data_IF_950629570691
#
_entry.id   IF_950629570691
#
_cell.length_a   1.000
_cell.length_b   1.000
_cell.length_c   1.000
_cell.angle_alpha   90.00
_cell.angle_beta   90.00
_cell.angle_gamma   90.00
#
_symmetry.space_group_name_H-M   'P 1'
#
loop_
_entity.id
_entity.type
_entity.pdbx_description
1 polymer ?
#
# COMPACT_ATOMS: atom_id res chain seq x y z
N UNK A 1 42.21 -41.71 -74.63
CA UNK A 1 40.87 -42.42 -74.40
C UNK A 1 39.54 -41.45 -72.76
N UNK A 2 38.87 -41.19 -73.60
CA UNK A 2 37.79 -41.42 -73.74
C UNK A 2 36.48 -41.15 -72.96
N UNK A 3 36.34 -39.96 -72.52
CA UNK A 3 35.43 -38.89 -71.92
C UNK A 3 33.98 -40.14 -72.29
N UNK A 4 33.12 -40.13 -71.54
CA UNK A 4 31.42 -39.43 -72.13
C UNK A 4 30.66 -38.76 -70.93
N UNK A 5 29.63 -37.68 -71.17
CA UNK A 5 29.45 -36.93 -70.93
C UNK A 5 27.63 -38.14 -70.32
N UNK A 6 27.19 -37.49 -69.17
CA UNK A 6 25.71 -37.28 -69.01
C UNK A 6 25.27 -36.81 -67.60
N UNK A 7 24.44 -35.85 -68.29
CA UNK A 7 24.04 -34.85 -66.58
C UNK A 7 22.73 -35.66 -65.96
N UNK A 8 22.91 -34.83 -64.36
CA UNK A 8 21.40 -35.16 -63.76
C UNK A 8 21.48 -33.78 -62.78
N UNK A 9 20.53 -32.74 -62.71
CA UNK A 9 20.84 -32.01 -61.48
C UNK A 9 20.25 -32.45 -59.91
N UNK A 10 20.35 -31.93 -58.68
CA UNK A 10 19.42 -32.48 -57.65
C UNK A 10 19.77 -31.19 -56.57
N UNK A 11 18.84 -31.21 -56.56
CA UNK A 11 18.15 -30.12 -55.40
C UNK A 11 19.29 -29.99 -54.13
N UNK A 12 18.70 -28.09 -54.36
CA UNK A 12 19.34 -27.21 -53.02
C UNK A 12 17.97 -27.76 -51.62
N UNK A 13 18.58 -28.50 -50.58
CA UNK A 13 18.37 -28.68 -49.18
C UNK A 13 17.99 -28.02 -48.88
N UNK A 14 16.80 -26.76 -48.77
CA UNK A 14 16.53 -26.27 -47.81
C UNK A 14 15.89 -27.07 -46.46
N UNK A 15 16.37 -27.00 -45.92
CA UNK A 15 15.68 -27.68 -44.46
C UNK A 15 15.08 -26.55 -43.73
N UNK A 16 13.71 -26.68 -43.24
CA UNK A 16 13.16 -25.54 -42.38
C UNK A 16 14.14 -25.75 -41.02
N UNK A 17 14.04 -24.40 -40.88
CA UNK A 17 14.93 -23.52 -39.16
C UNK A 17 13.75 -24.05 -38.70
N UNK A 18 14.43 -25.31 -37.90
CA UNK A 18 13.96 -25.03 -36.16
C UNK A 18 13.57 -24.32 -35.83
N UNK A 19 12.90 -23.38 -35.12
CA UNK A 19 12.14 -22.14 -34.41
C UNK A 19 12.76 -22.71 -32.93
N UNK A 20 14.07 -22.50 -32.60
CA UNK A 20 14.48 -22.15 -31.64
C UNK A 20 13.14 -21.28 -30.49
N UNK A 21 12.59 -21.72 -29.69
CA UNK A 21 11.19 -20.98 -29.52
C UNK A 21 12.51 -20.83 -27.46
N UNK A 22 12.95 -19.72 -27.86
CA UNK A 22 13.68 -18.72 -26.15
C UNK A 22 13.01 -19.34 -25.18
N UNK A 23 13.64 -19.48 -24.41
CA UNK A 23 12.83 -20.03 -22.93
C UNK A 23 12.15 -18.90 -22.44
N UNK A 24 10.79 -19.39 -22.07
CA UNK A 24 10.32 -17.98 -21.47
C UNK A 24 11.28 -17.75 -20.02
N UNK A 25 10.86 -16.09 -20.78
CA UNK A 25 11.94 -14.96 -19.64
C UNK A 25 12.02 -15.67 -18.07
N UNK A 26 12.84 -15.69 -17.43
CA UNK A 26 13.02 -15.65 -15.71
C UNK A 26 11.59 -15.23 -15.13
N UNK A 27 10.64 -15.82 -14.73
CA UNK A 27 9.59 -14.53 -13.61
C UNK A 27 10.59 -13.51 -13.28
N UNK A 28 10.47 -12.24 -13.24
CA UNK A 28 10.94 -11.34 -12.63
C UNK A 28 11.11 -11.70 -10.83
N UNK A 29 12.19 -12.47 -10.75
CA UNK A 29 12.23 -12.78 -9.22
C UNK A 29 11.70 -11.61 -8.31
N UNK A 30 10.74 -12.04 -6.97
CA UNK A 30 10.00 -11.18 -6.23
C UNK A 30 11.47 -10.68 -5.33
N UNK A 31 11.03 -9.47 -5.06
CA UNK A 31 12.69 -8.98 -4.26
C UNK A 31 11.99 -9.27 -2.43
N UNK A 32 12.61 -9.96 -2.01
CA UNK A 32 12.64 -10.40 -0.53
C UNK A 32 12.51 -8.97 0.57
N UNK A 33 13.43 -7.67 0.08
CA UNK A 33 12.97 -6.48 0.59
C UNK A 33 11.68 -6.05 0.97
N UNK A 34 10.91 -6.18 -0.19
CA UNK A 34 10.18 -5.21 -0.55
C UNK A 34 9.06 -6.23 0.11
N UNK A 35 9.09 -7.39 0.16
CA UNK A 35 7.86 -8.29 0.46
C UNK A 35 8.15 -8.38 2.36
N UNK A 36 9.53 -8.33 2.87
CA UNK A 36 10.20 -7.57 3.94
C UNK A 36 9.64 -6.35 4.88
N UNK A 37 9.28 -5.44 3.63
CA UNK A 37 8.80 -4.24 4.26
C UNK A 37 7.34 -4.46 4.26
N UNK A 38 6.50 -4.84 3.38
CA UNK A 38 5.19 -4.97 3.25
C UNK A 38 4.82 -5.53 5.16
N UNK A 39 5.49 -6.66 5.00
CA UNK A 39 5.24 -7.33 5.67
C UNK A 39 5.32 -6.76 7.39
N UNK A 40 6.32 -6.22 7.83
CA UNK A 40 6.43 -5.06 8.94
C UNK A 40 5.61 -4.14 8.99
N UNK A 41 5.41 -3.33 7.85
CA UNK A 41 4.47 -2.88 8.20
C UNK A 41 3.32 -2.62 8.08
N UNK A 42 2.95 -4.12 7.71
CA UNK A 42 1.29 -4.50 8.70
C UNK A 42 1.31 -4.91 9.64
N UNK A 43 2.66 -5.18 10.51
CA UNK A 43 2.83 -5.74 11.89
C UNK A 43 2.61 -4.40 12.97
N UNK A 44 2.62 -3.16 12.21
CA UNK A 44 2.70 -1.88 12.92
C UNK A 44 1.46 -1.67 12.58
N UNK A 45 0.58 -1.76 11.32
CA UNK A 45 -0.53 -1.15 11.63
C UNK A 45 -1.86 -1.80 12.45
N UNK A 46 -1.46 -3.03 12.66
CA UNK A 46 -2.12 -4.14 13.30
C UNK A 46 -2.06 -3.41 15.19
N UNK A 47 -0.51 -3.61 15.13
CA UNK A 47 -0.22 -3.34 16.52
C UNK A 47 -0.66 -1.47 16.92
N UNK A 48 -0.62 -0.22 15.69
CA UNK A 48 -1.30 0.91 16.22
C UNK A 48 -2.86 0.78 16.12
N UNK A 49 -3.91 0.02 15.51
CA UNK A 49 -4.86 -0.59 16.01
C UNK A 49 -5.69 -1.04 17.39
N UNK A 50 -4.02 -1.73 17.38
CA UNK A 50 -5.13 -2.52 18.75
C UNK A 50 -3.86 -1.68 19.90
N UNK A 51 -3.67 -0.30 19.82
CA UNK A 51 -3.25 0.20 20.42
C UNK A 51 -4.13 1.56 21.30
N UNK A 52 -4.83 1.60 20.34
CA UNK A 52 -6.01 2.75 19.92
C UNK A 52 -6.86 2.83 21.32
N UNK A 53 -7.21 1.55 22.13
CA UNK A 53 -8.55 1.43 23.16
C UNK A 53 -7.32 2.11 24.15
N UNK A 54 -5.67 1.36 24.19
CA UNK A 54 -5.20 2.16 25.25
C UNK A 54 -4.40 3.16 26.02
N UNK A 55 -5.01 4.46 24.28
CA UNK A 55 -3.84 5.42 24.22
C UNK A 55 -4.27 6.64 25.37
N UNK A 56 -5.64 6.58 26.30
CA UNK A 56 -6.14 7.65 27.31
C UNK A 56 -5.17 7.12 28.59
N UNK A 57 -4.85 5.91 28.73
CA UNK A 57 -4.45 5.46 29.92
C UNK A 57 -2.72 5.47 29.92
N UNK A 58 -2.40 5.76 28.47
CA UNK A 58 -0.74 5.92 29.03
C UNK A 58 0.14 6.81 27.87
N UNK A 59 0.33 7.74 28.33
CA UNK A 59 0.98 8.74 27.60
C UNK A 59 1.98 7.60 26.41
N UNK A 60 2.64 6.85 27.41
CA UNK A 60 4.04 6.37 26.81
C UNK A 60 3.18 5.30 25.38
N UNK A 61 2.13 4.63 25.42
CA UNK A 61 0.98 3.83 24.34
C UNK A 61 0.93 5.28 22.94
N UNK A 62 0.50 6.46 23.80
CA UNK A 62 -0.03 7.88 22.61
C UNK A 62 1.58 7.62 22.25
N UNK A 63 2.38 8.38 22.51
CA UNK A 63 3.89 8.49 22.34
C UNK A 63 4.25 7.40 20.62
N UNK A 64 4.06 6.39 21.07
CA UNK A 64 4.79 5.02 20.32
C UNK A 64 3.41 5.26 18.94
N UNK A 65 2.42 5.25 19.79
CA UNK A 65 0.92 5.56 18.52
C UNK A 65 1.27 6.82 17.71
N UNK A 66 1.71 7.71 17.99
CA UNK A 66 1.97 8.61 17.50
C UNK A 66 3.18 8.56 16.26
N UNK A 67 4.55 7.90 16.78
CA UNK A 67 5.85 7.78 15.82
C UNK A 67 4.92 6.51 14.95
N UNK A 68 4.65 5.42 15.38
CA UNK A 68 4.19 4.89 14.30
C UNK A 68 3.11 5.20 12.87
N UNK A 69 1.88 5.96 13.67
CA UNK A 69 1.07 6.51 12.87
C UNK A 69 1.91 7.92 11.62
N UNK A 70 3.18 8.14 11.97
CA UNK A 70 3.93 9.14 11.04
C UNK A 70 4.44 8.85 10.38
N UNK A 71 5.07 7.50 10.16
CA UNK A 71 5.66 6.73 9.20
C UNK A 71 4.72 5.02 8.68
N UNK A 72 4.08 4.82 9.21
CA UNK A 72 3.31 3.36 8.34
C UNK A 72 2.58 3.31 7.35
N UNK A 73 1.77 4.30 7.43
CA UNK A 73 1.40 4.65 6.11
C UNK A 73 1.98 5.23 4.97
N UNK A 74 2.81 6.38 4.99
CA UNK A 74 3.56 7.03 4.03
C UNK A 74 4.99 5.94 3.89
N UNK A 75 4.88 4.65 4.55
CA UNK A 75 5.85 3.77 4.10
C UNK A 75 5.41 2.77 3.47
N UNK A 76 4.05 2.51 3.61
CA UNK A 76 3.38 1.96 2.43
C UNK A 76 2.90 2.50 1.25
N UNK A 77 2.59 3.65 1.14
CA UNK A 77 2.22 4.52 0.11
C UNK A 77 3.72 4.66 -0.91
N UNK A 78 4.71 5.12 -0.29
CA UNK A 78 5.79 5.37 -0.83
C UNK A 78 5.91 4.22 -1.86
N UNK A 79 6.42 2.63 -1.08
CA UNK A 79 5.94 0.99 -1.89
C UNK A 79 5.27 1.19 -2.75
N UNK A 80 4.19 1.25 -2.66
CA UNK A 80 2.97 1.44 -3.11
C UNK A 80 3.38 2.19 -4.79
N UNK A 81 3.60 3.26 -4.48
CA UNK A 81 4.19 4.03 -6.07
C UNK A 81 5.28 3.66 -6.49
N UNK A 82 6.08 3.26 -5.56
CA UNK A 82 7.58 2.66 -6.15
C UNK A 82 7.06 1.49 -7.09
N UNK A 83 6.13 0.29 -6.57
CA UNK A 83 5.10 -0.60 -7.70
C UNK A 83 4.55 -0.27 -9.02
N UNK A 84 4.27 1.07 -8.77
CA UNK A 84 2.91 1.58 -9.62
C UNK A 84 3.76 2.31 -10.80
N UNK A 85 5.16 3.07 -10.78
CA UNK A 85 6.03 3.29 -11.66
C UNK A 85 6.12 3.05 -13.20
N UNK A 86 5.50 1.59 -13.17
CA UNK A 86 5.33 0.81 -14.72
C UNK A 86 4.06 1.03 -15.30
N UNK A 87 2.69 1.85 -14.65
CA UNK A 87 1.70 1.94 -14.40
C UNK A 87 1.54 2.89 -16.00
N UNK A 88 0.50 2.46 -17.30
CA UNK A 88 0.21 3.24 -18.30
C UNK A 88 -0.97 2.92 -18.76
N UNK A 89 -2.35 2.79 -17.98
CA UNK A 89 -3.57 2.78 -18.00
C UNK A 89 -3.91 1.83 -19.33
N UNK A 90 -3.01 0.90 -19.78
CA UNK A 90 -3.79 0.08 -21.09
C UNK A 90 -4.60 -1.12 -20.11
N UNK A 91 -5.60 -1.17 -21.24
CA UNK A 91 -6.98 -1.61 -20.82
C UNK A 91 -7.24 -3.16 -20.23
N UNK A 92 -5.81 -3.53 -20.09
CA UNK A 92 -5.54 -5.21 -19.56
C UNK A 92 -5.03 -4.64 -18.10
N UNK A 93 -4.33 -3.55 -18.17
CA UNK A 93 -4.08 -3.27 -16.39
C UNK A 93 -4.87 -2.70 -16.04
N UNK A 94 -5.86 -1.49 -16.65
CA UNK A 94 -6.71 -0.94 -16.08
C UNK A 94 -7.82 -2.18 -15.45
N UNK A 95 -7.97 -2.56 -15.88
CA UNK A 95 -9.19 -4.16 -16.08
C UNK A 95 -8.69 -4.93 -14.70
N UNK A 96 -7.09 -5.03 -14.77
CA UNK A 96 -6.45 -5.88 -13.53
C UNK A 96 -6.59 -4.57 -11.88
N UNK A 97 -6.16 -3.20 -12.35
CA UNK A 97 -6.81 -2.61 -11.56
C UNK A 97 -7.62 -2.36 -10.71
N UNK A 98 -9.03 -2.29 -11.49
CA UNK A 98 -10.37 -2.31 -11.04
C UNK A 98 -10.39 -3.63 -10.23
N UNK A 99 -10.17 -4.54 -11.00
CA UNK A 99 -10.62 -6.34 -10.47
C UNK A 99 -9.71 -6.15 -9.05
N UNK A 100 -8.75 -5.58 -8.94
CA UNK A 100 -7.72 -5.71 -8.06
C UNK A 100 -7.98 -5.14 -6.80
N UNK A 101 -8.73 -3.60 -7.11
CA UNK A 101 -8.68 -2.75 -6.07
C UNK A 101 -10.45 -2.39 -5.39
N UNK A 102 -11.18 -2.17 -6.68
CA UNK A 102 -12.12 -1.80 -6.52
C UNK A 102 -13.38 -2.75 -6.13
N UNK A 103 -13.19 -4.13 -6.69
CA UNK A 103 -14.07 -4.98 -6.18
C UNK A 103 -13.76 -5.55 -4.24
N UNK A 104 -12.64 -6.07 -4.08
CA UNK A 104 -12.52 -6.00 -2.72
C UNK A 104 -12.81 -4.57 -1.59
N UNK A 105 -12.49 -3.70 -2.50
CA UNK A 105 -13.46 -2.23 -1.81
C UNK A 105 -14.67 -2.87 -1.48
N UNK A 106 -15.33 -3.26 -3.04
CA UNK A 106 -16.85 -3.02 -2.40
C UNK A 106 -17.32 -4.29 -1.46
N UNK A 107 -16.65 -5.10 -1.97
CA UNK A 107 -16.77 -6.43 -0.76
C UNK A 107 -16.48 -6.09 0.81
N UNK A 108 -15.37 -5.80 0.78
CA UNK A 108 -14.80 -5.62 2.05
C UNK A 108 -15.99 -4.35 3.04
N UNK A 109 -16.39 -3.20 1.96
CA UNK A 109 -16.88 -1.84 2.57
C UNK A 109 -18.28 -2.37 3.22
N UNK A 110 -18.96 -3.18 1.98
CA UNK A 110 -20.28 -4.05 2.50
C UNK A 110 -20.26 -4.78 3.95
N UNK A 111 -18.92 -5.44 3.91
CA UNK A 111 -18.50 -6.55 5.12
C UNK A 111 -18.22 -5.97 6.51
N UNK A 112 -17.63 -4.53 6.44
CA UNK A 112 -17.26 -4.01 7.60
C UNK A 112 -18.41 -2.76 7.64
N UNK A 113 -19.79 -2.50 6.79
CA UNK A 113 -20.80 -1.49 7.58
C UNK A 113 -21.88 -2.99 7.91
N UNK A 114 -21.90 -3.82 7.62
CA UNK A 114 -22.82 -5.08 7.87
C UNK A 114 -22.27 -5.59 9.46
N UNK A 115 -20.83 -5.83 9.58
CA UNK A 115 -20.41 -5.89 10.72
C UNK A 115 -20.49 -4.73 12.05
N UNK A 116 -20.32 -3.31 11.49
CA UNK A 116 -20.34 -2.21 12.45
C UNK A 116 -21.71 -2.57 12.70
N UNK A 117 -22.57 -2.00 12.25
CA UNK A 117 -24.18 -2.57 12.27
C UNK A 117 -24.48 -3.25 13.23
N UNK A 118 -23.65 -4.15 13.75
CA UNK A 118 -23.68 -5.45 14.81
C UNK A 118 -22.92 -4.91 15.93
N UNK A 119 -21.76 -4.55 15.69
CA UNK A 119 -20.55 -4.26 16.45
C UNK A 119 -20.98 -2.33 17.43
N UNK A 120 -20.95 -1.63 16.83
CA UNK A 120 -21.48 -0.22 16.87
C UNK A 120 -22.97 -0.45 17.51
N UNK A 121 -23.89 -1.23 17.50
CA UNK A 121 -25.24 -1.45 17.72
C UNK A 121 -25.67 -0.13 16.99
N UNK A 122 -25.84 -0.12 15.96
CA UNK A 122 -26.50 1.26 14.92
C UNK A 122 -26.80 0.17 13.58
N UNK A 123 -27.83 -0.94 13.51
CA UNK A 123 -28.96 -1.35 12.88
C UNK A 123 -28.89 -0.49 11.34
N UNK A 124 -29.40 0.45 11.34
CA UNK A 124 -29.57 1.08 10.24
C UNK A 124 -28.62 1.65 9.49
N UNK A 125 -27.01 1.95 10.05
CA UNK A 125 -26.12 2.83 9.42
C UNK A 125 -25.61 2.62 7.61
N UNK A 126 -26.31 3.17 6.43
CA UNK A 126 -26.14 2.54 5.36
C UNK A 126 -24.56 2.46 4.87
N UNK A 127 -25.27 1.52 3.74
CA UNK A 127 -23.92 1.18 2.78
C UNK A 127 -23.54 1.78 1.99
N UNK A 128 -22.65 2.99 2.27
CA UNK A 128 -21.84 4.01 1.36
C UNK A 128 -20.44 3.62 0.65
N UNK A 129 -20.39 3.08 -0.62
CA UNK A 129 -19.39 3.05 -1.02
C UNK A 129 -18.85 4.13 -1.25
N UNK A 130 -19.44 5.32 -0.97
CA UNK A 130 -19.08 6.79 -0.93
C UNK A 130 -17.98 7.49 0.13
N UNK A 131 -18.13 6.56 0.95
CA UNK A 131 -17.72 7.22 2.69
C UNK A 131 -17.49 6.03 3.11
N UNK A 132 -15.55 5.91 3.04
CA UNK A 132 -15.01 4.10 3.43
C UNK A 132 -14.68 4.01 4.71
N UNK A 133 -15.32 2.92 4.86
CA UNK A 133 -15.37 2.78 6.44
C UNK A 133 -14.17 1.82 6.53
N UNK A 134 -13.07 3.17 8.29
CA UNK A 134 -12.07 1.91 8.95
C UNK A 134 -10.80 1.66 7.98
N UNK A 135 -10.76 0.51 7.34
CA UNK A 135 -9.45 0.49 6.73
C UNK A 135 -10.08 0.56 4.80
N UNK A 136 -11.32 0.95 4.26
CA UNK A 136 -11.80 0.66 2.88
C UNK A 136 -11.02 1.95 2.30
N UNK A 137 -10.98 2.83 3.22
CA UNK A 137 -10.40 4.62 2.44
C UNK A 137 -8.79 4.06 1.71
N UNK A 138 -8.02 2.98 2.00
CA UNK A 138 -6.55 3.24 1.51
C UNK A 138 -6.64 2.28 -0.01
N UNK A 139 -7.89 1.55 -0.08
CA UNK A 139 -7.67 1.17 -1.23
C UNK A 139 -7.92 2.22 -2.69
N UNK A 140 -9.24 2.80 -1.90
CA UNK A 140 -9.76 4.04 -2.84
C UNK A 140 -8.84 4.94 -3.09
N UNK A 141 -8.00 5.42 -2.40
CA UNK A 141 -6.81 6.24 -2.49
C UNK A 141 -5.75 5.15 -3.07
N UNK A 142 -5.50 4.28 -3.24
CA UNK A 142 -4.58 3.93 -3.62
C UNK A 142 -5.02 3.31 -5.27
N UNK A 143 -6.40 3.33 -5.77
CA UNK A 143 -6.93 3.27 -6.62
C UNK A 143 -6.83 4.73 -7.72
N UNK A 144 -7.08 5.63 -7.13
CA UNK A 144 -7.12 7.07 -7.65
C UNK A 144 -5.73 7.37 -7.78
N UNK A 145 -4.69 7.01 -6.75
CA UNK A 145 -3.40 6.98 -7.16
C UNK A 145 -2.42 6.24 -8.21
N UNK A 146 -3.23 5.22 -8.33
CA UNK A 146 -2.33 4.42 -9.73
C UNK A 146 -3.32 4.89 -11.29
N UNK A 147 -4.50 5.10 -10.88
CA UNK A 147 -5.31 5.12 -12.01
C UNK A 147 -4.42 7.30 -12.59
N UNK A 148 -4.26 7.76 -11.57
CA UNK A 148 -3.29 8.97 -11.96
C UNK A 148 -2.17 9.08 -12.34
N UNK A 149 -1.04 7.71 -12.07
CA UNK A 149 -0.23 7.83 -12.04
C UNK A 149 0.67 8.36 -13.80
N UNK A 150 -0.02 7.86 -14.70
CA UNK A 150 0.20 8.58 -16.13
C UNK A 150 0.46 10.01 -16.15
N UNK A 151 -0.41 10.65 -15.44
CA UNK A 151 -0.02 12.15 -14.98
C UNK A 151 1.15 12.43 -14.95
N UNK A 152 1.13 12.24 -13.73
CA UNK A 152 2.37 12.56 -12.99
C UNK A 152 3.94 12.56 -13.05
N UNK A 153 3.84 11.12 -14.01
CA UNK A 153 5.03 11.20 -15.36
C UNK A 153 5.16 12.02 -16.61
N UNK A 154 4.17 13.15 -16.32
CA UNK A 154 4.19 13.90 -17.84
C UNK A 154 4.80 15.70 -16.81
N UNK A 155 4.38 15.24 -15.86
CA UNK A 155 4.97 16.39 -14.67
C UNK A 155 6.12 16.59 -14.56
N UNK A 156 6.77 17.85 -14.93
CA UNK A 156 8.43 18.38 -14.92
C UNK A 156 9.22 18.53 -12.95
N UNK A 157 7.93 18.98 -12.51
CA UNK A 157 8.18 18.78 -11.02
C UNK A 157 6.94 18.23 -10.17
N UNK A 158 7.21 16.79 -10.20
CA UNK A 158 5.90 15.96 -10.05
C UNK A 158 5.61 16.22 -8.35
N UNK A 159 6.57 15.97 -7.30
CA UNK A 159 6.70 15.99 -5.91
C UNK A 159 6.32 17.48 -5.16
N UNK A 160 7.30 18.63 -5.80
CA UNK A 160 6.18 20.10 -5.36
C UNK A 160 4.75 20.22 -6.19
N UNK A 161 4.70 20.08 -6.92
CA UNK A 161 3.22 19.91 -7.22
C UNK A 161 2.44 19.36 -6.74
N UNK A 162 2.39 17.86 -5.92
CA UNK A 162 1.88 17.10 -4.85
C UNK A 162 1.88 17.46 -4.18
N UNK A 163 3.16 18.27 -3.42
CA UNK A 163 2.84 18.74 -1.98
C UNK A 163 1.74 19.95 -2.23
N UNK A 164 2.08 20.90 -3.05
CA UNK A 164 1.14 22.21 -3.19
C UNK A 164 -0.61 21.61 -3.23
N UNK A 165 -1.09 20.52 -4.02
CA UNK A 165 -2.08 20.39 -3.66
C UNK A 165 -2.24 19.27 -2.30
N UNK A 166 -1.58 19.07 -1.51
CA UNK A 166 -1.65 18.84 -0.02
C UNK A 166 -2.00 19.70 0.82
N UNK A 167 -1.25 20.85 0.30
CA UNK A 167 -1.47 21.77 1.54
C UNK A 167 -2.65 22.84 1.02
N UNK A 168 -3.28 22.40 -0.45
CA UNK A 168 -4.71 23.18 -1.06
C UNK A 168 -5.63 22.43 -0.09
N UNK A 169 -5.38 21.15 -0.01
CA UNK A 169 -5.85 19.89 0.60
C UNK A 169 -6.22 20.42 1.97
N UNK A 170 -5.73 20.72 2.70
CA UNK A 170 -5.56 21.48 4.60
C UNK A 170 -6.42 22.49 4.24
N UNK A 171 -6.69 23.51 3.50
CA UNK A 171 -7.00 24.68 2.99
C UNK A 171 -8.61 24.75 2.85
N UNK A 172 -8.98 23.39 2.70
CA UNK A 172 -10.50 23.42 2.13
C UNK A 172 -11.23 22.50 3.19
N UNK A 173 -11.87 22.89 4.17
CA UNK A 173 -12.85 21.74 4.73
C UNK A 173 -14.22 21.91 4.06
N UNK A 174 -14.01 22.45 3.47
CA UNK A 174 -15.38 21.42 1.91
C UNK A 174 -15.12 20.30 0.98
N UNK A 175 -13.87 19.97 1.36
CA UNK A 175 -13.53 18.47 1.00
C UNK A 175 -14.08 17.58 1.84
N UNK A 176 -15.67 17.28 1.97
CA UNK A 176 -16.16 16.45 2.59
C UNK A 176 -15.19 14.83 2.88
N UNK A 177 -15.74 13.86 3.60
CA UNK A 177 -15.69 12.62 3.52
C UNK A 177 -15.45 11.68 2.86
N UNK A 178 -16.12 11.96 1.71
CA UNK A 178 -16.43 11.27 0.19
C UNK A 178 -14.97 10.99 -0.22
N UNK A 179 -15.29 9.71 -0.65
CA UNK A 179 -14.22 8.90 -0.97
C UNK A 179 -12.29 8.92 -0.21
N UNK A 180 -12.75 9.55 1.37
CA UNK A 180 -11.44 9.89 1.49
C UNK A 180 -10.87 10.78 1.27
N UNK A 181 -11.68 11.89 0.30
CA UNK A 181 -10.43 12.78 -0.64
C UNK A 181 -9.51 13.17 0.30
N UNK A 182 -9.77 13.97 0.95
CA UNK A 182 -8.61 14.77 2.07
C UNK A 182 -7.66 13.68 2.04
N UNK A 183 -8.04 12.54 3.00
CA UNK A 183 -6.84 11.50 3.00
C UNK A 183 -5.58 11.29 1.61
N UNK A 184 -6.58 11.05 0.52
CA UNK A 184 -6.17 10.65 -0.74
C UNK A 184 -5.22 11.56 -0.91
N UNK A 185 -5.83 13.21 -1.06
CA UNK A 185 -5.06 14.66 -1.65
C UNK A 185 -3.53 14.73 -0.30
N UNK A 186 -4.18 14.93 0.69
CA UNK A 186 -2.73 14.82 1.75
C UNK A 186 -1.43 13.88 1.28
N UNK A 187 -1.83 12.72 1.49
CA UNK A 187 -1.16 11.47 1.34
C UNK A 187 -0.14 11.63 -0.36
N UNK A 188 -0.96 12.03 -0.99
CA UNK A 188 -0.59 11.87 -3.12
C UNK A 188 0.87 12.18 -2.73
N UNK A 189 1.77 13.39 -1.67
CA UNK A 189 3.40 13.55 -1.66
C UNK A 189 4.07 12.53 -2.12
N UNK A 190 3.30 11.14 -0.73
CA UNK A 190 4.73 10.15 -0.60
C UNK A 190 4.33 9.10 -1.70
N UNK A 191 3.18 9.52 -2.82
CA UNK A 191 2.93 8.15 -3.60
C UNK A 191 3.48 8.67 -4.25
N UNK A 192 3.46 10.18 -4.95
CA UNK A 192 4.34 10.79 -6.63
C UNK A 192 6.06 10.62 -5.66
N UNK A 193 6.51 10.64 -4.54
CA UNK A 193 8.03 10.29 -4.24
C UNK A 193 7.91 9.01 -4.58
N UNK A 194 7.40 7.89 -4.17
CA UNK A 194 7.53 6.48 -4.44
C UNK A 194 7.73 6.45 -5.98
N UNK A 195 6.72 7.02 -6.97
CA UNK A 195 6.97 7.03 -8.11
C UNK A 195 8.33 7.38 -8.86
N UNK A 196 8.94 8.40 -8.08
CA UNK A 196 10.03 9.43 -8.62
C UNK A 196 11.50 8.38 -8.08
N UNK A 197 11.16 7.34 -6.91
CA UNK A 197 12.30 6.45 -6.67
C UNK A 197 12.80 5.95 -7.47
N UNK A 198 14.34 5.30 -7.02
CA UNK A 198 14.83 4.13 -8.21
C UNK A 198 15.45 3.18 -7.37
N UNK A 199 16.14 1.81 -7.29
CA UNK A 199 16.43 0.83 -6.51
C UNK A 199 17.98 1.36 -6.31
N UNK A 200 18.14 2.39 -6.17
CA UNK A 200 19.90 2.70 -5.92
C UNK A 200 19.18 3.63 -4.84
N UNK A 201 18.22 4.31 -4.31
CA UNK A 201 17.84 5.09 -3.35
C UNK A 201 17.04 4.27 -2.30
N UNK A 202 17.23 2.81 -2.58
CA UNK A 202 16.72 1.89 -1.48
C UNK A 202 17.92 0.80 -1.03
N UNK A 203 19.09 1.44 -1.89
CA UNK A 203 20.24 0.23 -1.36
C UNK A 203 20.90 1.74 -0.88
N UNK A 204 20.85 3.09 -0.57
CA UNK A 204 21.20 4.05 0.12
C UNK A 204 20.76 3.71 1.35
N UNK A 205 19.77 3.93 1.62
CA UNK A 205 18.84 3.77 2.83
C UNK A 205 19.20 2.68 3.66
N UNK A 206 19.55 1.44 3.06
CA UNK A 206 20.15 0.25 3.75
C UNK A 206 21.14 0.47 4.09
N UNK A 207 22.60 1.29 3.92
CA UNK A 207 23.72 1.39 4.52
C UNK A 207 23.72 0.90 5.92
N UNK A 208 24.83 0.53 6.07
CA UNK A 208 24.97 0.47 7.76
C UNK A 208 25.11 2.01 8.71
N UNK A 209 25.87 3.11 8.08
CA UNK A 209 25.35 4.35 8.33
C UNK A 209 24.20 4.55 9.06
N UNK A 210 23.11 4.40 8.09
CA UNK A 210 21.81 4.79 7.90
C UNK A 210 21.21 4.11 8.89
N UNK A 211 21.48 2.64 8.80
CA UNK A 211 21.51 1.92 10.33
C UNK A 211 21.43 2.15 11.54
N UNK A 212 22.52 2.92 12.07
CA UNK A 212 22.82 2.95 12.57
C UNK A 212 22.63 4.40 13.43
N UNK A 213 22.03 5.60 12.56
CA UNK A 213 21.34 6.54 12.31
C UNK A 213 20.10 6.46 12.80
N UNK A 214 19.64 5.50 12.42
CA UNK A 214 17.97 5.04 13.00
C UNK A 214 17.56 4.97 13.67
N UNK A 215 18.90 5.12 14.91
CA UNK A 215 18.76 4.51 16.63
C UNK A 215 18.11 5.70 16.98
N UNK A 216 19.25 6.92 17.21
CA UNK A 216 18.72 8.50 17.87
C UNK A 216 17.77 9.20 17.03
N UNK A 217 17.51 8.94 15.81
CA UNK A 217 16.38 9.47 14.91
C UNK A 217 15.39 8.90 15.62
N UNK A 218 15.13 7.55 15.63
CA UNK A 218 13.70 6.89 16.41
C UNK A 218 13.91 7.55 18.00
N UNK A 219 14.60 7.35 18.42
CA UNK A 219 14.59 7.60 19.97
C UNK A 219 14.07 9.40 20.13
N UNK A 220 14.84 10.10 19.72
CA UNK A 220 14.33 11.32 18.82
C UNK A 220 12.63 11.83 19.04
N UNK A 221 12.51 11.09 17.92
CA UNK A 221 11.00 11.31 17.49
C UNK A 221 10.06 11.06 18.60
N UNK A 222 10.27 9.57 19.02
CA UNK A 222 9.92 9.11 20.26
C UNK A 222 9.74 10.04 21.47
N UNK A 223 10.76 10.83 21.54
CA UNK A 223 11.34 11.95 22.91
C UNK A 223 10.40 13.54 22.61
N UNK A 224 9.99 13.64 21.25
CA UNK A 224 9.20 14.41 20.80
C UNK A 224 7.73 13.91 20.96
N UNK A 225 7.33 13.01 20.36
CA UNK A 225 6.34 12.32 20.26
C UNK A 225 6.08 12.50 21.86
N UNK A 226 6.18 11.97 22.86
CA UNK A 226 6.02 12.14 24.43
C UNK A 226 6.16 13.24 25.04
N UNK A 227 6.43 14.17 24.51
CA UNK A 227 6.75 15.34 25.05
C UNK A 227 5.42 16.43 24.43
N UNK A 228 4.80 15.78 23.38
CA UNK A 228 3.85 16.20 21.92
C UNK A 228 2.41 15.99 22.44
N UNK A 229 2.51 14.73 22.80
CA UNK A 229 1.26 14.05 23.69
C UNK A 229 0.60 14.98 24.05
N UNK A 230 1.04 15.64 25.12
CA UNK A 230 -0.27 16.72 26.02
C UNK A 230 -0.41 17.90 25.52
N UNK A 231 0.19 18.72 24.60
CA UNK A 231 0.49 19.89 23.98
C UNK A 231 0.09 19.91 22.71
N UNK A 232 -0.23 18.70 21.67
CA UNK A 232 -0.56 18.99 20.01
C UNK A 232 -1.60 18.03 19.73
N UNK A 233 -2.29 17.91 19.33
CA UNK A 233 -3.35 17.27 18.58
C UNK A 233 -3.08 15.86 17.89
N UNK A 234 -2.90 14.80 17.62
CA UNK A 234 -2.34 13.62 17.05
C UNK A 234 -3.26 13.32 16.02
N UNK A 235 -4.19 14.07 15.85
CA UNK A 235 -4.97 13.31 14.63
C UNK A 235 -4.27 14.52 13.15
N UNK A 236 -3.08 15.33 13.13
CA UNK A 236 -1.99 15.68 12.18
C UNK A 236 -1.89 14.26 11.05
N UNK A 237 -1.66 13.28 11.96
CA UNK A 237 -0.81 12.24 11.32
C UNK A 237 -2.02 11.38 10.84
N UNK A 238 -3.65 11.65 10.70
CA UNK A 238 -3.92 11.35 10.25
C UNK A 238 -4.54 11.25 8.84
N UNK A 239 -3.84 12.54 8.21
CA UNK A 239 -3.81 13.35 7.46
C UNK A 239 -5.45 13.71 6.43
N UNK A 240 -6.58 13.58 7.64
CA UNK A 240 -8.51 13.30 7.15
C UNK A 240 -8.82 14.56 7.41
N UNK A 241 -8.12 15.49 8.01
CA UNK A 241 -9.15 16.47 8.43
C UNK A 241 -8.53 17.85 7.57
N UNK A 242 -9.11 19.08 7.94
CA UNK A 242 -8.18 20.25 7.57
C UNK A 242 -7.86 21.12 8.76
N UNK A 243 -6.95 22.21 8.16
CA UNK A 243 -6.30 23.16 9.13
C UNK A 243 -7.04 23.77 10.88
N UNK A 244 -8.17 23.75 9.71
CA UNK A 244 -9.29 24.48 10.86
C UNK A 244 -10.23 23.46 11.39
N UNK A 245 -10.53 21.66 11.18
CA UNK A 245 -10.99 21.26 11.50
C UNK A 245 -10.48 20.23 12.68
N UNK A 246 -8.80 20.73 12.23
CA UNK A 246 -8.46 20.55 13.99
C UNK A 246 -8.24 21.79 14.69
N UNK A 247 -9.10 22.71 14.86
CA UNK A 247 -8.98 23.69 15.80
C UNK A 247 -7.75 24.91 15.10
N UNK A 248 -7.12 24.13 14.22
CA UNK A 248 -5.82 25.41 14.07
C UNK A 248 -6.05 26.60 12.93
N UNK A 249 -5.32 27.29 12.71
CA UNK A 249 -5.79 28.61 11.61
C UNK A 249 -5.09 27.84 10.15
N UNK A 250 -5.99 28.27 9.50
CA UNK A 250 -5.83 27.75 8.05
C UNK A 250 -4.37 26.98 7.14
N UNK A 251 -3.60 28.41 8.05
CA UNK A 251 -2.23 29.01 7.00
C UNK A 251 -1.30 27.76 7.95
N UNK A 252 -1.70 27.07 9.03
CA UNK A 252 -0.86 26.25 9.98
C UNK A 252 -1.18 24.84 8.83
N UNK A 253 -2.24 24.78 8.15
CA UNK A 253 -2.24 23.38 7.10
C UNK A 253 -0.77 23.49 6.04
N UNK A 254 -0.69 24.30 5.54
CA UNK A 254 0.32 24.81 4.41
C UNK A 254 1.52 24.53 5.23
N UNK A 255 2.04 24.83 6.49
CA UNK A 255 3.09 24.61 7.34
C UNK A 255 3.38 23.22 7.39
N UNK A 256 2.53 23.04 8.11
CA UNK A 256 2.26 21.70 8.49
C UNK A 256 2.47 20.37 7.41
N UNK A 257 1.77 20.78 6.26
CA UNK A 257 1.80 20.01 5.25
C UNK A 257 3.69 19.64 5.01
N UNK A 258 4.23 20.59 4.45
CA UNK A 258 6.23 19.97 4.18
C UNK A 258 6.77 19.30 5.61
N UNK A 259 6.19 20.21 6.56
CA UNK A 259 6.77 19.72 7.82
C UNK A 259 6.60 18.44 8.33
N UNK A 260 5.93 17.62 8.15
CA UNK A 260 4.87 16.28 8.36
C UNK A 260 5.55 15.16 7.49
N UNK A 261 5.27 15.96 5.77
CA UNK A 261 6.02 15.48 4.94
C UNK A 261 7.81 14.66 5.31
N UNK A 262 8.06 15.92 5.43
CA UNK A 262 9.75 15.51 5.90
C UNK A 262 9.95 15.05 7.12
N UNK A 263 9.32 15.09 7.86
CA UNK A 263 9.42 13.91 9.17
C UNK A 263 9.10 12.59 9.01
N UNK A 264 7.56 12.24 8.26
CA UNK A 264 7.52 11.45 8.05
C UNK A 264 8.60 10.56 6.95
N UNK A 265 8.88 11.13 6.01
CA UNK A 265 10.15 10.38 5.61
C UNK A 265 11.09 10.13 5.66
N UNK A 266 11.99 10.77 6.82
CA UNK A 266 12.93 10.48 7.60
C UNK A 266 12.87 9.15 8.61
N UNK A 267 11.12 9.20 8.98
CA UNK A 267 11.12 7.77 9.58
C UNK A 267 10.80 6.94 8.86
N UNK A 268 10.50 7.23 7.61
CA UNK A 268 10.35 6.05 6.74
C UNK A 268 11.67 5.52 5.93
N UNK A 269 12.58 6.60 5.66
CA UNK A 269 13.64 6.07 5.53
C UNK A 269 14.35 5.51 6.48
N UNK A 270 14.57 5.51 7.98
CA UNK A 270 14.64 4.82 9.34
C UNK A 270 14.53 3.46 9.28
N UNK A 271 12.77 3.22 8.71
CA UNK A 271 12.24 1.91 8.89
C UNK A 271 12.83 0.94 7.95
N UNK A 272 12.93 1.76 6.18
CA UNK A 272 13.49 0.70 5.33
C UNK A 272 14.62 0.42 5.53
N UNK A 273 15.63 1.45 6.58
CA UNK A 273 17.36 0.80 6.74
C UNK A 273 16.88 -0.61 7.63
N UNK A 274 16.19 -0.44 8.35
CA UNK A 274 15.95 -2.05 9.49
C UNK A 274 15.29 -3.14 8.77
N UNK A 275 14.53 -2.63 7.50
CA UNK A 275 14.32 -3.84 6.65
C UNK A 275 14.99 -4.80 6.27
N UNK A 276 15.32 -6.05 6.55
CA UNK A 276 15.97 -7.68 5.81
C UNK A 276 15.99 -7.22 4.86
N UNK A 277 17.10 -7.33 3.78
CA UNK A 277 16.74 -7.22 2.56
C UNK A 277 17.24 -9.04 1.82
N UNK A 278 17.60 -9.90 3.11
CA UNK A 278 17.65 -11.18 2.73
C UNK A 278 16.29 -11.94 2.42
N UNK A 279 16.06 -13.26 1.63
CA UNK A 279 15.24 -14.05 2.45
C UNK A 279 14.85 -14.32 3.47
N UNK A 280 13.68 -14.30 4.09
CA UNK A 280 13.68 -14.85 5.49
C UNK A 280 11.94 -15.43 5.97
N UNK A 281 11.91 -16.23 7.04
CA UNK A 281 10.43 -16.92 6.98
C UNK A 281 9.13 -15.74 6.98
N UNK A 282 9.42 -14.51 7.60
CA UNK A 282 8.11 -13.43 7.20
C UNK A 282 8.15 -13.08 5.56
N UNK A 283 9.42 -13.56 4.50
CA UNK A 283 8.85 -13.13 3.27
C UNK A 283 7.87 -13.51 2.26
N UNK A 284 7.34 -14.94 2.96
CA UNK A 284 6.47 -15.21 1.88
C UNK A 284 5.29 -14.65 2.69
N UNK A 285 4.56 -14.00 4.22
CA UNK A 285 4.04 -12.98 4.75
C UNK A 285 3.65 -11.86 4.00
N UNK A 286 4.56 -11.14 3.40
CA UNK A 286 4.81 -10.18 2.29
C UNK A 286 3.80 -10.22 1.64
N UNK A 287 3.48 -11.22 0.61
CA UNK A 287 1.85 -11.64 -0.04
C UNK A 287 0.78 -11.53 0.16
N UNK A 288 0.67 -12.21 1.74
CA UNK A 288 -0.93 -11.58 2.32
C UNK A 288 -1.06 -10.32 3.08
N UNK A 289 -0.27 -9.51 3.12
CA UNK A 289 -0.12 -8.50 3.80
C UNK A 289 -1.60 -7.34 3.24
N UNK A 290 -1.98 -7.72 1.97
CA UNK A 290 -3.61 -6.89 1.96
C UNK A 290 -4.53 -8.02 2.85
N UNK A 291 -4.52 -9.39 2.93
CA UNK A 291 -5.37 -9.93 3.85
C UNK A 291 -5.32 -9.40 5.39
N UNK A 292 -4.16 -9.66 5.71
CA UNK A 292 -3.99 -9.33 7.10
C UNK A 292 -4.33 -7.53 7.40
N UNK A 293 -4.50 -6.61 6.28
CA UNK A 293 -4.70 -5.48 6.44
C UNK A 293 -6.50 -5.39 6.37
N UNK A 294 -6.79 -6.15 5.47
CA UNK A 294 -8.46 -6.49 5.49
C UNK A 294 -9.28 -7.29 6.29
N UNK A 295 -8.46 -8.18 6.92
CA UNK A 295 -8.82 -9.10 8.16
C UNK A 295 -8.83 -8.33 9.99
N UNK A 296 -7.88 -7.82 9.69
CA UNK A 296 -7.23 -7.41 11.06
C UNK A 296 -8.25 -6.68 11.83
N UNK A 297 -9.42 -5.41 10.75
CA UNK A 297 -9.79 -4.16 11.60
C UNK A 297 -11.40 -5.38 12.31
N UNK A 298 -11.73 -6.48 11.62
CA UNK A 298 -12.73 -7.46 11.74
C UNK A 298 -12.33 -7.63 13.52
N UNK A 299 -10.86 -8.20 13.36
CA UNK A 299 -10.74 -8.31 14.79
C UNK A 299 -10.26 -7.48 16.05
N UNK A 300 -9.62 -6.12 15.50
CA UNK A 300 -9.91 -5.41 16.27
C UNK A 300 -11.22 -4.55 17.04
N UNK A 301 -11.73 -4.74 15.79
CA UNK A 301 -13.20 -4.15 16.23
C UNK A 301 -14.10 -5.63 17.26
N UNK A 302 -13.84 -6.57 16.77
CA UNK A 302 -14.24 -7.66 17.79
C UNK A 302 -13.82 -7.50 19.39
N UNK A 303 -12.48 -7.35 19.63
CA UNK A 303 -11.80 -6.97 20.51
C UNK A 303 -12.36 -5.58 21.36
N UNK A 304 -12.79 -4.74 20.46
CA UNK A 304 -13.40 -3.48 21.09
C UNK A 304 -14.87 -4.08 21.69
N UNK A 305 -15.53 -4.70 20.93
CA UNK A 305 -17.19 -5.35 21.54
C UNK A 305 -17.13 -6.03 22.59
N UNK A 306 -16.31 -7.38 22.66
CA UNK A 306 -16.53 -8.21 23.37
C UNK A 306 -15.45 -7.50 24.99
N UNK A 307 -14.83 -6.45 24.86
CA UNK A 307 -14.61 -6.29 26.37
C UNK A 307 -13.06 -6.37 26.33
N UNK A 308 -12.50 -7.05 25.33
CA UNK A 308 -11.21 -7.63 25.39
C UNK A 308 -10.28 -6.54 26.04
N UNK A 309 -10.52 -5.21 26.16
CA UNK A 309 -9.88 -4.03 26.78
C UNK A 309 -10.06 -3.77 28.41
N UNK A 310 -11.29 -4.48 28.83
CA UNK A 310 -11.72 -3.84 30.24
C UNK A 310 -11.00 -4.56 30.81
N UNK A 311 -10.02 -5.19 31.52
CA UNK A 311 -9.47 -5.94 32.45
C UNK A 311 -8.34 -4.62 32.76
N UNK A 312 -8.51 -3.98 34.02
CA UNK A 312 -7.16 -3.33 34.70
C UNK A 312 -5.57 -3.46 34.12
N UNK A 313 -5.40 -4.88 34.11
CA UNK A 313 -3.92 -5.33 33.50
C UNK A 313 -3.50 -4.83 32.50
N UNK A 314 -4.50 -4.86 31.24
CA UNK A 314 -4.36 -4.17 30.00
C UNK A 314 -3.94 -3.24 29.75
N UNK A 315 -4.21 -2.49 30.75
CA UNK A 315 -3.84 -0.89 30.86
C UNK A 315 -2.44 -0.22 31.49
N UNK A 316 -1.75 -1.70 31.60
CA UNK A 316 -0.42 -1.46 32.55
C UNK A 316 0.59 -1.80 31.24
N UNK A 317 2.38 -1.58 31.73
CA UNK A 317 2.68 -1.71 30.73
C UNK A 317 3.24 -2.90 30.35
N UNK A 318 3.01 -4.05 31.16
CA UNK A 318 2.89 -5.25 30.52
C UNK A 318 2.09 -5.18 29.65
N UNK A 319 0.56 -4.70 29.88
CA UNK A 319 -0.50 -5.31 29.04
C UNK A 319 -0.20 -4.98 27.73
N UNK A 320 0.71 -3.16 27.82
CA UNK A 320 0.23 -2.91 25.85
C UNK A 320 1.49 -3.97 25.08
N UNK A 321 2.31 -4.49 26.19
CA UNK A 321 3.25 -5.34 25.89
C UNK A 321 2.86 -6.64 24.96
N UNK A 322 1.77 -7.14 25.99
CA UNK A 322 1.27 -8.24 25.30
C UNK A 322 -0.17 -8.34 24.45
N UNK A 323 -0.59 -7.17 24.51
CA UNK A 323 -1.39 -6.34 23.03
C UNK A 323 -0.55 -6.38 21.97
N UNK A 324 0.48 -5.88 21.87
CA UNK A 324 1.32 -6.01 20.57
C UNK A 324 1.57 -7.02 20.43
N UNK A 325 2.46 -8.22 21.00
CA UNK A 325 2.30 -9.34 20.24
C UNK A 325 1.60 -10.18 19.94
N UNK A 326 0.40 -9.90 20.71
CA UNK A 326 -1.22 -10.73 20.16
C UNK A 326 -1.60 -9.72 19.19
N UNK A 327 -1.62 -8.66 18.81
CA UNK A 327 -1.66 -7.98 17.18
C UNK A 327 -0.86 -8.34 16.17
N UNK A 328 0.52 -8.50 16.71
CA UNK A 328 1.74 -9.12 15.46
C UNK A 328 1.28 -10.71 15.43
N UNK A 329 0.84 -11.45 16.14
CA UNK A 329 0.41 -12.69 16.08
C UNK A 329 -0.61 -12.66 14.99
N UNK A 330 -1.78 -12.35 15.48
CA UNK A 330 -2.99 -12.33 14.78
C UNK A 330 -2.35 -12.01 13.30
N UNK A 331 -2.25 -10.73 12.84
CA UNK A 331 -1.93 -10.63 11.56
C UNK A 331 -1.40 -11.09 10.98
N UNK A 332 0.09 -12.22 11.66
CA UNK A 332 1.21 -12.90 10.67
C UNK A 332 0.30 -13.89 10.31
N UNK A 333 -0.97 -14.61 11.79
CA UNK A 333 -1.92 -15.71 10.65
C UNK A 333 -2.61 -15.13 9.85
N UNK A 334 -3.01 -13.87 9.71
CA UNK A 334 -4.17 -13.79 8.74
C UNK A 334 -3.44 -13.35 7.04
N UNK A 335 -2.01 -12.92 7.66
CA UNK A 335 -0.74 -13.05 5.94
C UNK A 335 -0.92 -14.65 5.64
N UNK A 336 -1.17 -15.56 6.64
CA UNK A 336 -0.72 -16.74 5.57
C UNK A 336 -1.49 -17.32 4.85
N UNK A 337 -0.71 -18.93 4.21
CA UNK A 337 -1.23 -18.91 2.73
C UNK A 337 -2.55 -19.44 2.90
N UNK A 338 -3.04 -20.28 4.16
CA UNK A 338 -3.85 -20.97 4.00
C UNK A 338 -5.44 -20.01 4.28
N UNK A 339 -5.19 -19.09 5.13
CA UNK A 339 -6.25 -17.72 4.69
C UNK A 339 -6.29 -16.96 3.57
N UNK A 340 -4.87 -16.90 3.12
CA UNK A 340 -5.06 -15.94 1.40
C UNK A 340 -6.04 -17.24 0.55
N UNK A 341 -5.68 -18.36 0.50
CA UNK A 341 -6.35 -19.51 -0.30
C UNK A 341 -7.94 -19.13 0.26
N UNK A 342 -8.38 -19.24 1.50
CA UNK A 342 -9.70 -19.51 1.25
C UNK A 342 -10.24 -18.21 1.36
N UNK A 343 -9.74 -16.77 1.76
CA UNK A 343 -10.72 -15.88 0.93
C UNK A 343 -9.85 -14.92 -0.68
N UNK A 344 -9.19 -15.84 -1.06
CA UNK A 344 -8.64 -15.06 -2.65
C UNK A 344 -9.91 -15.00 -3.04
N UNK A 345 -11.16 -15.66 -3.43
CA UNK A 345 -12.50 -15.24 -4.00
C UNK A 345 -12.74 -13.62 -3.81
N UNK A 346 -12.82 -12.99 -2.40
CA UNK A 346 -13.19 -12.01 -1.85
C UNK A 346 -12.06 -10.64 -1.94
N UNK A 347 -10.88 -11.13 -1.79
CA UNK A 347 -9.46 -10.15 -2.40
C UNK A 347 -8.44 -10.11 -3.43
N UNK A 348 -8.73 -11.20 -3.91
CA UNK A 348 -8.20 -11.10 -5.41
C UNK A 348 -9.07 -12.04 -5.98
N UNK A 349 -10.39 -11.58 -6.68
CA UNK A 349 -11.51 -12.05 -7.66
C UNK A 349 -10.30 -12.07 -9.21
N UNK A 350 -11.12 -13.15 -9.94
CA UNK A 350 -10.90 -13.46 -11.16
C UNK A 350 -11.80 -13.21 -11.93
N UNK A 351 -11.96 -12.14 -12.30
CA UNK A 351 -13.64 -11.73 -13.10
C UNK A 351 -12.74 -11.70 -14.60
N UNK A 352 -12.28 -12.47 -14.73
CA UNK A 352 -12.19 -12.97 -16.33
C UNK A 352 -13.06 -13.26 -17.56
N UNK A 353 -13.87 -13.52 -16.83
CA UNK A 353 -15.49 -13.38 -17.52
C UNK A 353 -15.87 -12.38 -17.83
N UNK A 354 -15.88 -11.29 -17.02
CA UNK A 354 -17.25 -9.88 -17.02
C UNK A 354 -16.90 -8.85 -18.24
N UNK A 355 -15.33 -9.29 -18.58
CA UNK A 355 -14.82 -8.50 -19.57
C UNK A 355 -14.81 -8.13 -21.08
N UNK A 356 -15.26 -8.39 -21.95
CA UNK A 356 -15.09 -8.54 -23.22
C UNK A 356 -13.51 -9.50 -23.85
N UNK A 357 -13.52 -10.20 -24.61
CA UNK A 357 -12.21 -10.90 -24.84
C UNK A 357 -11.97 -10.19 -26.08
N UNK A 358 -10.96 -9.40 -26.11
CA UNK A 358 -10.71 -8.58 -27.41
C UNK A 358 -10.21 -9.49 -28.33
N UNK A 359 -11.37 -9.23 -29.55
CA UNK A 359 -11.35 -10.32 -30.63
C UNK A 359 -10.07 -9.79 -31.62
N UNK A 360 -8.89 -11.38 -31.34
CA UNK A 360 -8.10 -11.28 -32.06
C UNK A 360 -8.26 -10.32 -33.29
N UNK A 361 -7.32 -9.41 -33.29
CA UNK A 361 -7.03 -8.89 -34.84
C UNK A 361 -7.09 -10.11 -36.13
N UNK A 362 -8.21 -9.82 -36.66
CA UNK A 362 -8.25 -10.63 -38.22
C UNK A 362 -6.64 -10.57 -38.77
N UNK A 363 -6.12 -10.97 -39.08
CA UNK A 363 -4.85 -11.13 -40.05
C UNK A 363 -5.20 -11.34 -41.07
N UNK A 364 -5.40 -10.21 -41.93
CA UNK A 364 -5.76 -9.69 -42.95
C UNK A 364 -5.18 -8.49 -43.81
N UNK A 365 -4.68 -8.02 -44.49
CA UNK A 365 -4.27 -8.77 -45.32
C UNK A 365 -2.33 -7.96 -45.72
N UNK A 366 -1.42 -8.96 -45.58
CA UNK A 366 -0.15 -8.59 -46.06
C UNK A 366 0.40 -9.86 -47.30
N UNK A 367 -0.21 -9.98 -47.72
CA UNK A 367 -0.26 -10.59 -49.12
C UNK A 367 -0.97 -10.38 -50.60
N UNK A 368 -1.38 -9.23 -51.04
CA UNK A 368 -1.30 -8.71 -52.31
C UNK A 368 -0.83 -7.69 -52.86
N UNK A 369 0.05 -7.32 -53.17
CA UNK A 369 0.69 -6.14 -53.98
C UNK A 369 2.32 -6.77 -54.19
N UNK A 370 2.46 -7.82 -55.12
CA UNK A 370 2.91 -8.55 -55.78
C UNK A 370 2.03 -9.47 -57.02
N UNK A 371 1.36 -8.63 -57.77
CA UNK A 371 1.27 -9.34 -59.00
C UNK A 371 1.33 -8.32 -60.07
#
# INVERSE_FOLDING_TARGET
>A
MSQPIVTTGEAVDTAPATGTTSPPAPARQRDAFFDNAKYLAIVLVAAGHAWEPLRDGSRTVSALYMVVYAFHMPAFIVVSGYFSRGFDARPDRLRRLVTQLVVPYVVFETAYTLFTRWTDQEPDRPISLLDPLYLTWFLTALFVWRLTTPLWRWVRLPLPLALALAALATLSPSIGDDLDLQRTLQFLPYFVLGLSLRPEHFRLVRRRAVRIAAVPVFGCAFVVAYWAVPRMTGAWFYHRDSAEELGAPAWYGVVMTPVLFVCSLLLVACFLAWVPGRRMWCTVLGAGTLYGYLLHGFVAQSAGFWGWYDPVWIHRPLGAVVVTVVAAVVVTLLCTPPVRRALRFAVEPDLRWLFRREAAEPARDRAAVRG
#
